data_IF_418590394981
#
_entry.id   IF_418590394981
#
_cell.length_a   1.000
_cell.length_b   1.000
_cell.length_c   1.000
_cell.angle_alpha   90.00
_cell.angle_beta   90.00
_cell.angle_gamma   90.00
#
_symmetry.space_group_name_H-M   'P 1'
#
loop_
_entity.id
_entity.type
_entity.pdbx_description
1 polymer ?
#
# COMPACT_ATOMS: atom_id res chain seq x y z
N UNK A 1 -22.56 -13.64 -0.81
CA UNK A 1 -22.16 -12.97 0.55
C UNK A 1 -22.47 -11.13 1.32
N UNK A 2 -22.07 -11.47 2.77
CA UNK A 2 -22.56 -10.46 3.13
C UNK A 2 -21.99 -9.21 2.40
N UNK A 3 -20.59 -9.23 2.01
CA UNK A 3 -20.13 -8.01 1.37
C UNK A 3 -20.08 -8.09 -0.39
N UNK A 4 -19.52 -7.10 -1.15
CA UNK A 4 -19.40 -7.05 -2.30
C UNK A 4 -18.29 -7.42 -2.59
N UNK A 5 -17.99 -7.90 -3.93
CA UNK A 5 -16.82 -8.39 -4.71
C UNK A 5 -15.84 -7.60 -4.25
N UNK A 6 -14.55 -7.90 -4.21
CA UNK A 6 -13.33 -7.02 -4.14
C UNK A 6 -13.36 -6.47 -5.65
N UNK A 7 -12.74 -5.16 -5.17
CA UNK A 7 -12.58 -4.05 -6.59
C UNK A 7 -11.69 -3.06 -5.74
N UNK A 8 -10.26 -3.79 -7.18
CA UNK A 8 -8.79 -3.21 -6.84
C UNK A 8 -8.81 -1.90 -6.99
N UNK A 9 -9.77 -1.29 -7.49
CA UNK A 9 -9.36 0.43 -8.52
C UNK A 9 -10.06 0.99 -7.20
N UNK A 10 -11.24 0.24 -6.64
CA UNK A 10 -11.87 1.38 -5.38
C UNK A 10 -10.84 1.17 -3.80
N UNK A 11 -10.51 -0.07 -4.21
CA UNK A 11 -9.18 -0.47 -3.14
C UNK A 11 -8.03 1.30 -3.40
N UNK A 12 -7.22 0.76 -4.26
CA UNK A 12 -6.53 1.92 -4.83
C UNK A 12 -6.92 3.27 -4.56
N UNK A 13 -7.90 3.62 -5.27
CA UNK A 13 -8.76 5.23 -4.41
C UNK A 13 -8.90 5.13 -3.13
N UNK A 14 -8.46 4.27 -2.06
CA UNK A 14 -8.82 4.35 -1.01
C UNK A 14 -10.63 4.61 -0.34
N UNK A 15 -11.62 3.79 -1.39
CA UNK A 15 -12.59 4.07 -0.85
C UNK A 15 -13.13 2.60 0.01
N UNK A 16 -12.71 1.63 -0.26
CA UNK A 16 -13.05 0.47 0.60
C UNK A 16 -11.10 -0.21 1.02
N UNK A 17 -11.62 -0.83 1.90
CA UNK A 17 -10.36 -1.32 2.67
C UNK A 17 -10.73 -2.90 2.77
N UNK A 18 -9.88 -4.11 2.50
CA UNK A 18 -9.94 -5.74 2.60
C UNK A 18 -9.94 -6.13 3.77
N UNK A 19 -11.04 -6.85 4.66
CA UNK A 19 -11.18 -7.42 5.82
C UNK A 19 -10.34 -8.69 6.04
N UNK A 20 -9.67 -9.13 7.09
CA UNK A 20 -8.70 -10.01 7.22
C UNK A 20 -9.49 -10.59 8.97
N UNK A 21 -9.43 -11.89 9.15
CA UNK A 21 -10.23 -12.60 10.07
C UNK A 21 -8.69 -13.33 10.74
N UNK A 22 -8.44 -12.91 12.08
CA UNK A 22 -6.60 -13.94 12.23
C UNK A 22 -6.36 -13.84 13.74
N UNK A 23 -5.47 -14.05 14.22
CA UNK A 23 -4.67 -13.84 15.74
C UNK A 23 -3.47 -13.84 15.27
N UNK A 24 -3.05 -12.28 15.55
CA UNK A 24 -1.28 -12.64 15.33
C UNK A 24 -0.80 -13.26 16.68
N UNK A 25 -1.05 -13.33 17.34
CA UNK A 25 -0.15 -13.69 18.77
C UNK A 25 -0.10 -15.93 18.38
N UNK A 26 -1.27 -15.88 17.66
CA UNK A 26 -1.08 -17.92 16.93
C UNK A 26 -0.27 -17.52 15.65
N UNK A 27 -0.22 -16.89 15.16
CA UNK A 27 0.85 -16.71 13.42
C UNK A 27 -0.46 -17.42 12.80
N UNK A 28 -2.09 -17.09 13.08
CA UNK A 28 -2.80 -17.28 12.44
C UNK A 28 -3.75 -16.17 11.50
N UNK A 29 -3.82 -16.78 9.66
CA UNK A 29 -4.26 -15.27 9.43
C UNK A 29 -3.08 -14.32 8.68
N UNK A 30 -2.29 -14.24 9.35
CA UNK A 30 -0.84 -13.09 9.29
C UNK A 30 -0.66 -13.69 7.55
N UNK A 31 -0.54 -15.14 6.94
CA UNK A 31 0.02 -15.61 5.66
C UNK A 31 -1.23 -14.69 4.78
N UNK A 32 -2.45 -15.03 4.51
CA UNK A 32 -3.51 -14.94 4.03
C UNK A 32 -3.38 -13.10 3.75
N UNK A 33 -2.97 -12.13 4.91
CA UNK A 33 -3.25 -10.65 4.85
C UNK A 33 -2.08 -10.66 4.10
N UNK A 34 -0.39 -11.40 4.33
CA UNK A 34 0.70 -11.08 3.38
C UNK A 34 0.56 -11.23 1.89
N UNK A 35 0.20 -12.52 2.08
CA UNK A 35 0.00 -12.58 0.16
C UNK A 35 -0.91 -11.76 -0.56
N UNK A 36 -2.24 -11.59 0.52
CA UNK A 36 -3.13 -10.88 -0.02
C UNK A 36 -2.38 -8.82 -0.48
N UNK A 37 -1.40 -8.64 0.78
CA UNK A 37 -1.24 -6.91 0.53
C UNK A 37 -0.21 -7.47 -0.67
N UNK A 38 0.82 -8.44 -0.70
CA UNK A 38 2.02 -8.36 -2.06
C UNK A 38 1.07 -8.14 -2.95
N UNK A 39 0.00 -9.02 -3.58
CA UNK A 39 -0.71 -8.54 -4.35
C UNK A 39 -1.36 -7.38 -4.88
N UNK A 40 -2.00 -6.45 -3.89
CA UNK A 40 -2.59 -5.66 -3.77
C UNK A 40 -2.32 -4.17 -3.93
N UNK A 41 -0.98 -4.63 -3.03
CA UNK A 41 -0.41 -2.96 -2.63
C UNK A 41 0.03 -2.38 -3.87
N UNK A 42 -0.20 -1.09 -4.19
CA UNK A 42 0.55 -0.22 -4.71
C UNK A 42 2.60 -0.45 -4.66
N UNK A 43 2.83 -0.11 -5.79
CA UNK A 43 4.48 0.39 -5.71
C UNK A 43 4.76 1.41 -5.54
N UNK A 44 5.79 1.87 -5.48
CA UNK A 44 6.23 3.19 -5.07
C UNK A 44 5.59 4.44 -6.11
N UNK A 45 4.53 5.48 -5.56
CA UNK A 45 4.21 5.91 -6.63
C UNK A 45 4.52 7.52 -7.01
N UNK A 46 4.62 8.22 -8.06
CA UNK A 46 4.81 9.22 -8.17
C UNK A 46 4.71 10.57 -6.78
N UNK A 47 5.63 11.24 -6.67
CA UNK A 47 5.68 12.43 -5.61
C UNK A 47 5.39 13.73 -6.41
N UNK A 48 4.76 14.66 -5.88
CA UNK A 48 4.85 15.73 -6.68
C UNK A 48 5.33 17.15 -6.01
N UNK A 49 6.19 17.78 -6.47
CA UNK A 49 7.07 18.37 -5.88
C UNK A 49 6.67 20.28 -5.94
N UNK A 50 7.30 21.28 -5.92
CA UNK A 50 7.14 22.47 -5.83
C UNK A 50 7.20 22.68 -7.80
N UNK A 51 8.55 22.24 -8.34
CA UNK A 51 8.43 22.13 -9.69
C UNK A 51 8.04 21.77 -10.75
N UNK A 52 8.03 20.29 -10.10
CA UNK A 52 7.57 18.97 -10.88
C UNK A 52 7.14 17.20 -10.58
N UNK A 53 6.74 17.00 -10.84
CA UNK A 53 6.41 15.79 -10.41
C UNK A 53 7.60 14.47 -10.67
N UNK A 54 8.31 14.14 -9.94
CA UNK A 54 9.51 13.17 -9.57
C UNK A 54 8.51 11.56 -9.56
N UNK A 55 8.77 10.64 -10.97
CA UNK A 55 8.48 9.23 -11.17
C UNK A 55 9.43 8.60 -10.88
N UNK A 56 8.86 7.30 -10.10
CA UNK A 56 9.54 6.40 -9.13
C UNK A 56 10.83 5.68 -10.29
N UNK A 57 10.73 5.89 -11.80
CA UNK A 57 11.62 5.21 -12.34
C UNK A 57 12.18 6.36 -13.19
N UNK A 58 12.67 7.16 -12.65
CA UNK A 58 13.46 8.13 -12.96
C UNK A 58 14.92 7.88 -12.45
N UNK A 59 15.89 7.96 -13.60
CA UNK A 59 17.67 7.43 -13.20
C UNK A 59 18.16 8.02 -12.10
N UNK A 60 18.04 9.08 -12.10
CA UNK A 60 18.30 10.05 -11.11
C UNK A 60 18.18 9.89 -9.46
N UNK A 61 18.41 9.54 -8.83
CA UNK A 61 18.78 9.69 -7.06
C UNK A 61 17.82 10.53 -6.63
N UNK A 62 16.80 10.39 -6.05
CA UNK A 62 15.99 11.66 -4.99
C UNK A 62 15.59 11.04 -3.70
N UNK A 63 15.37 11.77 -3.10
CA UNK A 63 14.77 11.47 -1.73
C UNK A 63 14.36 12.93 -0.97
N UNK A 64 13.09 12.57 0.25
CA UNK A 64 12.69 13.71 1.51
C UNK A 64 13.08 13.25 2.53
N UNK A 65 13.14 13.84 3.68
CA UNK A 65 13.60 13.33 5.06
C UNK A 65 12.11 13.16 5.44
N UNK A 66 11.42 12.59 6.28
CA UNK A 66 10.11 12.24 6.84
C UNK A 66 10.27 12.07 8.01
N UNK A 67 11.38 11.66 8.67
CA UNK A 67 11.56 11.61 10.51
C UNK A 67 12.87 11.43 10.59
N UNK A 68 13.03 12.35 12.04
CA UNK A 68 14.56 12.37 12.63
C UNK A 68 14.31 11.63 14.02
N UNK A 69 14.87 11.02 14.26
CA UNK A 69 14.93 10.38 15.34
C UNK A 69 16.60 10.49 16.14
N UNK A 70 16.51 10.49 17.42
CA UNK A 70 17.60 10.58 18.11
C UNK A 70 17.96 9.57 19.11
#
# INVERSE_FOLDING_TARGET
GVYPEFDEHAYLAGEVAPVFFGSALNTFGVKELLDCFVRIAPSPRPVTTEERMVNPDEEGFSGFVFKIHA
#
